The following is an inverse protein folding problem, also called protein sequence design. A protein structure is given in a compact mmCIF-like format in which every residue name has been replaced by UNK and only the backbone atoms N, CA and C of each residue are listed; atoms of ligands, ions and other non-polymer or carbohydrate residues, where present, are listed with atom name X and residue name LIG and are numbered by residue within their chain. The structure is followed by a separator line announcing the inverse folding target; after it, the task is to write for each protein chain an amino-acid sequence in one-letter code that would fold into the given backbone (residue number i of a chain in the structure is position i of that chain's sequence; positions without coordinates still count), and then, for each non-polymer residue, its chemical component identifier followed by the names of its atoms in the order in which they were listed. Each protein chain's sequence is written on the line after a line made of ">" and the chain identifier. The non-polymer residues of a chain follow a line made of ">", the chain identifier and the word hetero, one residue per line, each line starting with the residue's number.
data_IF_647324946500
#
_entry.id   IF_647324946500
#
_cell.length_a   1.000
_cell.length_b   1.000
_cell.length_c   1.000
_cell.angle_alpha   90.00
_cell.angle_beta   90.00
_cell.angle_gamma   90.00
#
_symmetry.space_group_name_H-M   'P 1'
#
loop_
_entity.id
_entity.type
_entity.pdbx_description
1 polymer ?
#
# COMPACT_ATOMS: atom_id res chain seq x y z
N UNK A 1 -40.62 -21.84 12.14
CA UNK A 1 -39.43 -22.60 11.80
C UNK A 1 -37.85 -22.20 12.85
N UNK A 2 -37.58 -22.74 13.54
CA UNK A 2 -37.14 -22.99 14.83
C UNK A 2 -35.80 -23.01 14.19
N UNK A 3 -34.86 -22.41 14.08
CA UNK A 3 -33.65 -21.61 13.90
C UNK A 3 -32.69 -22.09 14.99
N UNK A 4 -33.05 -23.55 15.76
CA UNK A 4 -31.59 -24.24 15.98
C UNK A 4 -30.20 -24.36 15.22
N UNK A 5 -29.55 -22.79 15.52
CA UNK A 5 -28.34 -22.61 15.51
C UNK A 5 -27.76 -23.43 16.03
N UNK A 6 -27.19 -24.65 15.86
CA UNK A 6 -26.49 -25.56 16.58
C UNK A 6 -25.39 -25.00 16.10
N UNK A 7 -24.70 -24.78 17.89
CA UNK A 7 -23.62 -24.02 17.75
C UNK A 7 -22.13 -24.62 17.49
N UNK A 8 -22.53 -25.81 17.03
CA UNK A 8 -21.47 -26.74 15.89
C UNK A 8 -21.09 -26.22 14.81
N UNK A 9 -22.44 -25.95 14.27
CA UNK A 9 -22.28 -25.59 12.85
C UNK A 9 -21.58 -24.34 12.86
N UNK A 10 -22.25 -23.15 14.01
CA UNK A 10 -21.52 -21.73 13.70
C UNK A 10 -20.26 -21.72 13.81
N UNK A 11 -19.11 -22.88 14.62
CA UNK A 11 -18.23 -22.76 14.43
C UNK A 11 -17.37 -22.94 13.57
N UNK A 12 -17.67 -24.08 12.23
CA UNK A 12 -17.37 -24.18 10.87
C UNK A 12 -17.08 -23.23 10.58
N UNK A 13 -17.85 -21.78 10.20
CA UNK A 13 -18.67 -21.10 9.41
C UNK A 13 -17.40 -19.72 10.29
N UNK A 14 -17.33 -20.02 11.39
CA UNK A 14 -15.57 -18.89 12.08
C UNK A 14 -14.92 -19.56 11.57
N UNK A 15 -14.28 -20.35 11.43
CA UNK A 15 -13.06 -21.66 11.22
C UNK A 15 -12.63 -21.35 9.55
N UNK A 16 -14.10 -21.36 8.89
CA UNK A 16 -13.99 -21.12 7.58
C UNK A 16 -13.69 -19.02 7.28
N UNK A 17 -14.35 -18.71 7.77
CA UNK A 17 -14.01 -17.22 7.56
C UNK A 17 -12.75 -16.97 8.17
N UNK A 18 -11.88 -17.30 9.41
CA UNK A 18 -10.94 -16.91 9.68
C UNK A 18 -9.96 -17.18 8.69
N UNK A 19 -10.36 -18.44 7.99
CA UNK A 19 -9.27 -19.07 6.31
C UNK A 19 -9.44 -17.87 5.57
N UNK A 20 -10.64 -17.74 5.40
CA UNK A 20 -10.95 -16.84 4.17
C UNK A 20 -9.95 -15.09 4.34
N UNK A 21 -10.40 -15.19 5.47
CA UNK A 21 -9.53 -13.59 5.60
C UNK A 21 -8.25 -13.43 5.86
N UNK A 22 -7.19 -14.97 6.09
CA UNK A 22 -6.21 -14.98 6.16
C UNK A 22 -5.68 -15.50 4.75
N UNK A 23 -6.46 -15.78 3.72
CA UNK A 23 -6.18 -15.83 2.26
C UNK A 23 -6.12 -14.57 1.87
N UNK A 24 -7.36 -13.41 2.12
CA UNK A 24 -7.23 -12.06 1.68
C UNK A 24 -6.45 -11.12 2.32
N UNK A 25 -5.68 -11.30 3.49
CA UNK A 25 -4.14 -10.56 4.08
C UNK A 25 -3.05 -11.78 3.30
N UNK A 26 -3.05 -12.86 2.31
CA UNK A 26 -1.97 -13.44 1.81
C UNK A 26 -2.53 -12.50 0.61
N UNK A 27 -3.60 -11.74 -0.31
CA UNK A 27 -3.12 -11.39 -1.37
C UNK A 27 -2.64 -9.83 -0.96
N UNK A 28 -3.04 -9.49 0.22
CA UNK A 28 -2.45 -7.94 0.60
C UNK A 28 -0.74 -8.09 0.54
N UNK A 29 -0.43 -8.82 1.04
CA UNK A 29 1.40 -9.28 1.05
C UNK A 29 1.78 -9.09 -0.17
N UNK A 30 0.87 -9.56 -1.65
CA UNK A 30 1.20 -8.93 -2.67
C UNK A 30 1.45 -7.40 -2.80
N UNK A 31 1.10 -6.83 -2.04
CA UNK A 31 1.06 -5.24 -2.28
C UNK A 31 2.25 -4.15 -1.22
N UNK A 32 3.34 -5.18 -0.70
CA UNK A 32 4.50 -4.84 0.16
C UNK A 32 3.88 -4.29 1.40
N UNK A 33 3.05 -4.85 2.24
CA UNK A 33 2.53 -4.14 3.46
C UNK A 33 2.49 -5.14 4.75
N UNK A 34 3.62 -4.61 5.63
CA UNK A 34 4.17 -5.53 6.89
C UNK A 34 2.41 -6.25 7.04
N UNK A 35 1.40 -5.59 7.54
CA UNK A 35 0.41 -5.85 8.19
C UNK A 35 -0.14 -6.97 7.53
N UNK A 36 0.16 -8.24 6.11
CA UNK A 36 -0.37 -8.95 5.85
C UNK A 36 0.34 -10.03 6.22
N UNK A 37 1.83 -10.23 6.89
CA UNK A 37 2.64 -11.18 7.27
C UNK A 37 1.87 -10.97 9.09
N UNK A 38 1.87 -10.23 9.52
CA UNK A 38 1.36 -10.50 10.78
C UNK A 38 0.12 -11.27 11.10
N UNK A 39 -1.29 -11.06 9.88
CA UNK A 39 -2.25 -11.58 10.19
C UNK A 39 -2.13 -13.10 9.98
N UNK A 40 -1.22 -13.39 9.02
CA UNK A 40 -0.71 -15.03 8.55
C UNK A 40 -0.11 -15.27 9.91
N UNK A 41 0.65 -14.95 9.99
CA UNK A 41 1.21 -15.29 11.64
C UNK A 41 0.25 -16.05 12.68
N UNK A 42 -0.52 -14.67 12.68
CA UNK A 42 -1.42 -15.08 13.73
C UNK A 42 -2.61 -16.21 13.95
N UNK A 43 -2.88 -16.09 12.68
CA UNK A 43 -3.96 -17.17 12.12
C UNK A 43 -3.56 -18.30 12.46
N UNK A 44 -1.73 -18.75 12.32
CA UNK A 44 -1.02 -19.94 12.43
C UNK A 44 -1.10 -20.08 13.83
N UNK A 45 -1.13 -19.04 14.65
CA UNK A 45 -0.84 -19.43 15.94
C UNK A 45 -1.98 -20.05 16.50
N UNK A 46 -3.71 -19.49 16.29
CA UNK A 46 -4.33 -19.49 15.99
C UNK A 46 -4.87 -21.08 16.19
N UNK A 47 -4.29 -21.53 14.90
CA UNK A 47 -4.70 -22.94 14.47
C UNK A 47 -3.77 -23.74 15.77
N UNK A 48 -2.33 -23.75 15.70
CA UNK A 48 -1.13 -24.11 16.74
C UNK A 48 -2.29 -24.46 17.66
N UNK A 49 -2.80 -23.30 18.88
CA UNK A 49 -3.65 -23.29 19.65
C UNK A 49 -4.63 -24.62 19.60
N UNK A 50 -5.31 -24.06 18.51
CA UNK A 50 -6.33 -25.25 18.48
C UNK A 50 -6.09 -26.47 18.28
N UNK A 51 -5.12 -26.47 17.41
CA UNK A 51 -4.47 -28.27 17.28
C UNK A 51 -4.15 -28.76 18.91
N UNK A 52 -3.45 -27.88 19.51
CA UNK A 52 -2.77 -28.48 21.10
C UNK A 52 -4.83 -28.71 21.98
N UNK A 53 -5.33 -27.67 21.64
CA UNK A 53 -6.89 -28.06 22.62
C UNK A 53 -7.69 -28.69 22.22
N UNK A 54 -7.67 -29.32 20.86
CA UNK A 54 -7.99 -30.50 19.79
C UNK A 54 -7.10 -31.77 20.36
N UNK A 55 -5.65 -31.62 20.69
CA UNK A 55 -4.90 -32.77 20.96
C UNK A 55 -4.78 -33.50 19.02
N UNK A 56 -4.77 -32.64 18.62
CA UNK A 56 -5.02 -33.29 16.49
C UNK A 56 -3.49 -33.00 16.05
N UNK A 57 -2.62 -34.02 16.85
CA UNK A 57 -1.20 -33.71 16.73
C UNK A 57 -0.87 -34.05 14.94
N UNK A 58 -1.72 -34.79 14.23
CA UNK A 58 -1.47 -34.40 12.55
C UNK A 58 -1.53 -32.86 12.32
N UNK A 59 -2.63 -32.00 12.51
CA UNK A 59 -2.65 -30.74 12.16
C UNK A 59 -1.46 -29.49 13.07
N UNK A 60 -1.18 -30.39 14.10
CA UNK A 60 -0.02 -29.29 14.88
C UNK A 60 1.35 -29.55 14.23
N UNK A 61 1.55 -30.45 13.25
CA UNK A 61 2.65 -30.65 12.72
C UNK A 61 2.54 -29.40 11.41
N UNK A 62 1.77 -29.55 10.68
CA UNK A 62 2.04 -28.87 9.98
C UNK A 62 1.72 -27.58 9.96
N UNK A 63 0.98 -27.00 10.90
CA UNK A 63 0.44 -25.52 11.62
C UNK A 63 1.74 -24.92 12.14
N UNK A 64 2.89 -25.33 13.05
CA UNK A 64 4.16 -25.38 13.32
C UNK A 64 5.46 -24.98 12.06
N UNK A 65 5.31 -25.37 11.52
CA UNK A 65 6.30 -25.30 9.97
C UNK A 65 5.65 -24.64 9.50
N UNK A 66 4.39 -24.14 8.84
CA UNK A 66 3.91 -22.88 8.16
C UNK A 66 3.94 -21.56 9.45
N UNK A 67 4.43 -21.65 10.48
CA UNK A 67 4.57 -20.69 11.39
C UNK A 67 5.81 -20.37 11.32
N UNK A 68 6.92 -21.45 10.98
CA UNK A 68 8.69 -20.83 10.81
C UNK A 68 8.53 -20.54 9.66
N UNK A 69 8.07 -20.91 8.66
CA UNK A 69 8.54 -20.81 7.73
C UNK A 69 7.70 -18.75 7.28
N UNK A 70 6.57 -18.51 7.76
CA UNK A 70 5.85 -17.48 7.76
C UNK A 70 6.88 -15.98 8.54
N UNK A 71 7.63 -16.78 9.45
CA UNK A 71 8.82 -16.14 10.51
C UNK A 71 10.04 -15.64 9.48
N UNK A 72 10.43 -16.77 8.74
CA UNK A 72 11.63 -17.09 7.72
C UNK A 72 11.59 -15.91 6.99
N UNK A 73 10.27 -15.86 6.40
CA UNK A 73 9.78 -15.12 4.78
C UNK A 73 9.96 -13.47 5.60
N UNK A 74 8.72 -13.61 6.46
CA UNK A 74 8.77 -12.32 7.27
C UNK A 74 10.38 -11.40 7.10
N UNK A 75 11.20 -12.65 8.22
CA UNK A 75 12.45 -11.48 8.35
C UNK A 75 13.25 -11.71 7.23
N UNK A 76 12.86 -12.61 6.39
CA UNK A 76 13.78 -11.92 4.87
C UNK A 76 13.78 -10.77 4.04
N UNK A 77 11.56 -10.73 3.89
CA UNK A 77 11.66 -9.96 3.52
C UNK A 77 11.45 -8.24 3.86
N UNK A 78 11.75 -8.23 5.61
CA UNK A 78 12.24 -6.83 6.23
C UNK A 78 13.72 -6.62 5.81
N UNK A 79 14.63 -7.83 5.77
CA UNK A 79 16.05 -7.39 5.38
C UNK A 79 16.29 -7.09 4.19
N UNK A 80 15.02 -6.83 2.82
CA UNK A 80 15.64 -7.34 1.59
C UNK A 80 14.96 -5.53 1.50
N UNK A 81 13.58 -4.82 2.20
CA UNK A 81 13.17 -4.07 2.53
C UNK A 81 13.90 -2.86 2.86
N UNK A 82 15.05 -3.29 3.81
CA UNK A 82 16.15 -2.10 4.10
C UNK A 82 17.14 -2.36 3.47
N UNK A 83 17.79 -2.97 2.56
CA UNK A 83 18.68 -3.57 1.36
C UNK A 83 17.86 -2.19 0.48
N UNK A 84 17.01 -2.67 -0.21
CA UNK A 84 16.33 -1.67 -1.24
C UNK A 84 16.23 -0.41 -0.80
N UNK A 85 16.59 -0.11 0.58
CA UNK A 85 16.00 1.29 1.12
C UNK A 85 17.47 2.47 1.43
N UNK A 86 18.58 1.66 1.23
CA UNK A 86 19.69 1.73 1.56
C UNK A 86 20.42 1.92 0.18
N UNK A 87 19.91 1.09 -0.60
CA UNK A 87 20.57 1.24 -2.24
C UNK A 87 19.55 2.59 -3.07
N UNK A 88 18.31 2.51 -2.67
CA UNK A 88 18.01 4.00 -2.96
C UNK A 88 18.53 5.26 -2.49
N UNK A 89 18.74 5.12 -1.73
CA UNK A 89 19.09 6.11 -0.38
C UNK A 89 20.77 6.79 -1.42
N UNK A 90 22.03 5.45 -1.07
CA UNK A 90 23.01 6.08 -1.82
C UNK A 90 22.82 6.31 -3.38
N UNK A 91 22.02 6.21 -3.80
CA UNK A 91 21.67 6.47 -5.09
C UNK A 91 21.59 7.74 -5.45
N UNK A 92 20.97 8.61 -4.67
CA UNK A 92 20.29 9.77 -4.61
C UNK A 92 21.22 10.88 -3.68
N UNK A 93 22.07 10.12 -2.87
CA UNK A 93 22.88 10.91 -2.64
C UNK A 93 24.03 10.96 -3.79
N UNK A 94 24.76 10.26 -4.32
CA UNK A 94 25.54 10.25 -5.55
C UNK A 94 24.94 10.70 -6.77
N UNK A 95 23.50 11.01 -7.24
CA UNK A 95 23.27 11.91 -8.22
C UNK A 95 22.93 13.05 -7.44
N UNK A 96 22.85 13.43 -6.03
CA UNK A 96 23.05 15.09 -5.90
C UNK A 96 24.42 15.45 -5.68
N UNK A 97 25.24 14.22 -5.40
CA UNK A 97 26.82 14.61 -5.39
C UNK A 97 26.93 15.18 -7.32
N UNK A 98 26.77 14.58 -8.03
CA UNK A 98 26.84 15.05 -9.48
C UNK A 98 26.36 16.27 -9.79
N UNK A 99 24.81 16.69 -9.24
CA UNK A 99 24.33 18.08 -9.66
C UNK A 99 24.99 19.02 -9.16
N UNK A 100 25.61 18.64 -7.76
CA UNK A 100 26.51 20.03 -7.04
C UNK A 100 28.14 19.94 -7.73
N UNK A 101 28.12 19.18 -8.33
CA UNK A 101 29.83 19.31 -9.06
C UNK A 101 29.44 20.34 -10.59
N UNK A 102 28.23 19.77 -11.28
CA UNK A 102 27.47 20.37 -12.25
C UNK A 102 26.92 22.01 -11.99
N UNK A 103 26.54 22.10 -10.85
CA UNK A 103 26.11 23.18 -10.88
C UNK A 103 27.68 24.42 -9.96
N UNK A 104 28.10 23.87 -9.37
CA UNK A 104 29.34 24.38 -8.58
C UNK A 104 31.11 23.68 -9.35
N UNK A 105 31.46 23.97 -10.55
CA UNK A 105 32.34 23.61 -10.77
C UNK A 105 34.03 23.39 -10.36
N UNK A 106 33.77 24.69 -9.57
CA UNK A 106 34.97 25.63 -9.19
C UNK A 106 35.15 25.78 -7.49
N UNK A 107 34.38 24.73 -6.99
CA UNK A 107 33.87 24.79 -5.41
C UNK A 107 34.73 23.51 -4.92
N UNK A 108 35.80 24.07 -4.17
CA UNK A 108 36.36 23.31 -3.33
C UNK A 108 36.01 22.17 -2.61
N UNK A 109 36.14 20.71 -2.43
CA UNK A 109 35.98 19.90 -1.75
C UNK A 109 34.68 19.82 -0.58
N UNK A 110 34.84 20.30 0.20
CA UNK A 110 33.95 20.88 1.34
C UNK A 110 32.60 21.04 1.04
N UNK A 111 32.65 22.33 -0.04
CA UNK A 111 31.53 23.16 -0.58
C UNK A 111 30.39 22.02 -1.34
N UNK A 112 31.13 20.95 -2.17
CA UNK A 112 30.11 20.34 -2.84
C UNK A 112 29.19 19.32 -2.10
N UNK A 113 29.92 18.62 -0.73
CA UNK A 113 29.60 17.97 0.08
C UNK A 113 27.83 18.67 0.84
N UNK A 114 28.41 19.97 1.14
CA UNK A 114 27.46 20.75 1.74
C UNK A 114 26.29 20.99 0.87
N UNK A 115 26.48 21.50 -0.54
CA UNK A 115 25.46 21.53 -1.93
C UNK A 115 24.42 20.34 -1.49
N UNK A 116 25.42 19.18 -2.07
CA UNK A 116 24.66 17.71 -2.19
C UNK A 116 23.70 17.62 -1.09
N UNK A 117 24.28 17.67 0.15
CA UNK A 117 23.46 17.77 1.87
C UNK A 117 21.96 18.58 1.46
N UNK A 118 22.33 19.89 0.87
CA UNK A 118 20.88 20.71 0.53
C UNK A 118 20.18 20.61 -0.26
N UNK A 119 20.31 19.97 -1.61
CA UNK A 119 19.83 19.07 -2.60
C UNK A 119 18.66 17.81 -1.79
N UNK A 120 19.37 16.87 -1.50
CA UNK A 120 18.95 16.15 -1.03
C UNK A 120 17.30 16.15 0.02
N UNK A 121 18.12 17.72 1.12
CA UNK A 121 16.91 18.23 1.78
C UNK A 121 15.92 18.92 1.38
N UNK A 122 16.14 19.07 -0.14
CA UNK A 122 15.25 20.00 -0.75
C UNK A 122 14.34 19.17 -1.49
N UNK A 123 14.84 18.15 -1.62
CA UNK A 123 14.28 17.29 -2.37
C UNK A 123 13.28 16.16 -1.54
N UNK A 124 13.57 15.99 -0.55
CA UNK A 124 12.71 15.27 0.77
C UNK A 124 11.56 16.21 1.21
N UNK A 125 11.83 17.69 1.32
CA UNK A 125 11.06 18.56 1.72
C UNK A 125 9.76 18.81 0.36
N UNK A 126 10.77 18.81 -1.16
CA UNK A 126 9.85 18.72 -2.16
C UNK A 126 8.84 17.65 -1.76
N UNK A 127 8.95 16.40 -1.55
CA UNK A 127 8.35 15.06 -1.60
C UNK A 127 6.80 14.86 -0.41
N UNK A 128 7.18 15.70 0.47
CA UNK A 128 6.34 15.81 1.80
C UNK A 128 5.33 17.14 0.99
N UNK A 129 5.30 18.11 -0.41
CA UNK A 129 4.81 18.89 -0.47
C UNK A 129 4.27 18.64 -2.03
N UNK A 130 3.48 17.76 -2.27
CA UNK A 130 3.37 17.46 -3.58
C UNK A 130 2.44 18.43 -4.19
N UNK A 131 1.81 18.89 -3.56
CA UNK A 131 0.54 19.74 -3.64
C UNK A 131 1.27 20.76 -4.21
N UNK A 132 1.75 21.26 -3.59
CA UNK A 132 2.41 23.17 -3.87
C UNK A 132 3.25 23.63 -5.02
N UNK A 133 4.61 22.47 -4.88
CA UNK A 133 4.61 22.19 -6.77
C UNK A 133 4.32 22.33 -7.25
N UNK A 134 2.86 21.80 -8.06
CA UNK A 134 1.93 22.19 -9.15
C UNK A 134 1.86 24.05 -9.02
N UNK A 135 1.37 24.22 -8.20
CA UNK A 135 0.59 25.48 -7.87
C UNK A 135 2.20 26.83 -8.22
N UNK A 136 3.18 26.61 -7.79
CA UNK A 136 5.00 26.95 -7.93
C UNK A 136 4.96 27.45 -9.78
N UNK A 137 4.55 26.16 -10.36
CA UNK A 137 4.48 25.80 -11.76
C UNK A 137 3.68 26.49 -12.41
N UNK A 138 2.46 26.76 -11.87
CA UNK A 138 1.19 27.44 -12.84
C UNK A 138 1.28 28.93 -12.59
N UNK A 139 1.69 29.18 -11.55
CA UNK A 139 2.21 31.10 -11.46
C UNK A 139 3.12 31.86 -11.83
N UNK A 140 3.67 30.78 -12.82
CA UNK A 140 4.93 31.57 -13.33
C UNK A 140 4.72 31.15 -15.03
N UNK A 141 3.55 30.79 -15.54
CA UNK A 141 3.43 30.78 -16.94
C UNK A 141 1.91 31.17 -17.15
N UNK A 142 1.11 32.51 -16.64
CA UNK A 142 0.48 33.04 -17.00
C UNK A 142 1.01 34.25 -17.46
N UNK A 143 0.95 34.51 -18.92
CA UNK A 143 0.66 36.20 -19.26
C UNK A 143 -0.58 36.03 -20.08
N UNK A 144 -1.89 37.04 -18.76
CA UNK A 144 -2.54 37.61 -19.52
C UNK A 144 -3.80 36.95 -20.38
N UNK A 145 -4.50 35.90 -19.63
CA UNK A 145 -5.77 35.27 -20.32
C UNK A 145 -6.83 35.89 -19.94
N UNK A 146 -7.39 36.55 -20.76
CA UNK A 146 -8.43 37.66 -21.24
C UNK A 146 -9.85 36.72 -20.96
N UNK A 147 -10.82 37.44 -20.44
CA UNK A 147 -12.00 36.91 -19.64
C UNK A 147 -12.95 35.78 -20.18
N UNK A 148 -12.88 34.99 -20.22
CA UNK A 148 -13.88 33.84 -20.79
C UNK A 148 -15.11 34.04 -21.07
N UNK A 149 -15.88 34.31 -22.13
CA UNK A 149 -17.24 34.59 -22.20
C UNK A 149 -17.36 32.90 -22.30
N UNK A 150 -18.72 32.86 -21.44
CA UNK A 150 -19.14 31.31 -20.56
C UNK A 150 -20.25 31.06 -22.00
N UNK A 151 -19.55 29.85 -22.78
CA UNK A 151 -20.60 29.24 -23.93
C UNK A 151 -22.12 28.87 -23.04
N UNK A 152 -23.20 29.46 -23.45
CA UNK A 152 -24.63 29.27 -23.05
C UNK A 152 -24.75 27.70 -23.62
N UNK A 153 -25.27 26.66 -22.43
CA UNK A 153 -25.82 25.39 -22.85
C UNK A 153 -27.52 25.61 -23.31
N UNK A 154 -27.04 24.46 -24.06
CA UNK A 154 -28.49 24.05 -24.25
C UNK A 154 -29.60 23.82 -23.63
N UNK A 155 -30.91 23.66 -23.75
CA UNK A 155 -31.79 23.76 -22.52
C UNK A 155 -32.36 21.73 -22.59
N UNK A 156 -32.20 21.27 -21.30
CA UNK A 156 -32.37 19.90 -20.79
C UNK A 156 -33.80 19.48 -21.67
N UNK A 157 -33.36 18.35 -22.37
CA UNK A 157 -35.31 18.05 -23.04
C UNK A 157 -35.48 16.94 -22.01
N UNK A 158 -36.55 17.55 -21.61
CA UNK A 158 -37.13 16.94 -20.33
C UNK A 158 -38.14 15.78 -21.12
N UNK A 159 -37.38 14.28 -20.63
CA UNK A 159 -39.12 13.18 -20.62
C UNK A 159 -38.87 12.27 -21.99
N UNK A 160 -38.36 11.47 -20.71
CA UNK A 160 -39.39 9.69 -21.23
C UNK A 160 -39.66 9.23 -20.11
N UNK A 161 -40.89 8.57 -19.85
CA UNK A 161 -41.35 7.80 -18.62
C UNK A 161 -41.04 6.13 -19.38
N UNK A 162 -40.35 5.76 -18.39
CA UNK A 162 -40.53 4.25 -19.08
C UNK A 162 -41.36 3.11 -17.96
N UNK A 163 -42.16 2.19 -19.09
CA UNK A 163 -43.23 1.66 -18.69
C UNK A 163 -42.50 0.20 -18.26
N UNK A 164 -43.15 -0.18 -17.22
CA UNK A 164 -42.62 -1.62 -16.97
C UNK A 164 -43.94 -2.35 -17.55
N UNK A 165 -43.91 -3.69 -16.66
CA UNK A 165 -43.22 -4.46 -16.80
C UNK A 165 -43.32 -5.92 -17.26
N UNK A 166 -42.28 -6.64 -17.52
CA UNK A 166 -42.60 -7.94 -18.13
C UNK A 166 -42.08 -9.22 -17.34
N UNK A 167 -43.65 -9.56 -16.93
CA UNK A 167 -44.19 -11.09 -16.45
C UNK A 167 -44.51 -12.17 -17.28
N UNK A 168 -44.27 -13.48 -17.74
CA UNK A 168 -44.44 -14.52 -18.22
C UNK A 168 -43.63 -15.43 -17.38
N UNK A 169 -44.82 -16.10 -17.06
CA UNK A 169 -44.85 -17.70 -16.83
C UNK A 169 -43.42 -19.03 -17.06
#
# INVERSE_FOLDING_TARGET
>A
MNLHVNLDDSWNYILGGLDLVGLVALRAVGQKKAVGWIWAMFTQAVWVIYSLATLQWGFLVPAVIKLALYTWNYVSWVRSDKAEAEAEAKTVEDLALEMAKLVLPDAHGGHHVAAASFLVRASRVAALYPEKADDMHREKGAPGGRPRLHPQLPPSRRGQPETGPRTAD
#
